data_IF_005781900214
#
_entry.id   IF_005781900214
#
_cell.length_a   1.000
_cell.length_b   1.000
_cell.length_c   1.000
_cell.angle_alpha   90.00
_cell.angle_beta   90.00
_cell.angle_gamma   90.00
#
_symmetry.space_group_name_H-M   'P 1'
#
loop_
_entity.id
_entity.type
_entity.pdbx_description
1 polymer ?
#
# COMPACT_ATOMS: atom_id res chain seq x y z
N UNK A 1 0.27 54.02 21.63
CA UNK A 1 0.35 52.66 21.95
C UNK A 1 -0.27 51.12 21.80
N UNK A 2 0.52 50.11 21.00
CA UNK A 2 -0.39 49.17 20.09
C UNK A 2 0.13 47.77 21.27
N UNK A 3 -0.61 47.57 21.58
CA UNK A 3 -0.69 46.15 22.14
C UNK A 3 -0.38 45.22 21.66
N UNK A 4 0.50 44.10 21.29
CA UNK A 4 0.85 43.08 20.71
C UNK A 4 0.54 41.99 21.87
N UNK A 5 -0.92 40.93 21.02
CA UNK A 5 -1.85 40.06 22.17
C UNK A 5 -0.90 38.78 21.63
N UNK A 6 0.34 38.29 22.01
CA UNK A 6 0.77 37.15 21.60
C UNK A 6 -0.28 36.11 21.81
N UNK A 7 -0.54 35.46 20.71
CA UNK A 7 -1.30 34.28 20.96
C UNK A 7 -0.51 33.10 21.47
N UNK A 8 -0.81 32.73 23.08
CA UNK A 8 -0.16 31.10 23.19
C UNK A 8 0.02 29.89 22.09
N UNK A 9 1.17 29.56 22.19
CA UNK A 9 1.32 28.43 21.03
C UNK A 9 0.54 27.01 21.49
N UNK A 10 -0.54 26.83 20.71
CA UNK A 10 -1.45 25.73 21.58
C UNK A 10 -0.79 24.12 21.69
N UNK A 11 -0.40 23.65 22.62
CA UNK A 11 0.21 22.80 23.47
C UNK A 11 -0.19 21.81 22.91
N UNK A 12 0.18 20.80 21.82
CA UNK A 12 -0.33 19.62 21.29
C UNK A 12 -0.49 18.21 22.56
N UNK A 13 -1.88 18.47 22.79
CA UNK A 13 -1.90 16.98 23.39
C UNK A 13 -1.41 15.61 22.96
N UNK A 14 -0.67 15.15 23.78
CA UNK A 14 -0.22 13.64 23.32
C UNK A 14 -1.02 12.53 24.23
N UNK A 15 -1.25 11.25 23.26
CA UNK A 15 -1.98 10.13 23.57
C UNK A 15 -1.03 9.07 23.72
N UNK A 16 -1.01 8.06 24.61
CA UNK A 16 -0.34 7.28 24.99
C UNK A 16 -0.80 5.75 23.66
N UNK A 17 -0.08 5.28 22.98
CA UNK A 17 -0.24 4.00 22.25
C UNK A 17 -1.35 3.15 22.55
N UNK A 18 -1.75 2.60 23.56
CA UNK A 18 -3.41 1.88 24.23
C UNK A 18 -4.20 2.33 23.69
N UNK A 19 -4.16 3.76 24.16
CA UNK A 19 -5.12 4.57 23.71
C UNK A 19 -6.00 4.81 22.16
N UNK A 20 -4.91 5.06 21.46
CA UNK A 20 -4.98 5.08 20.10
C UNK A 20 -5.83 3.74 19.56
N UNK A 21 -5.24 2.50 20.18
CA UNK A 21 -5.61 1.65 19.59
C UNK A 21 -7.06 1.21 20.29
N UNK A 22 -7.21 1.06 21.12
CA UNK A 22 -8.53 1.00 21.67
C UNK A 22 -9.15 2.05 21.01
N UNK A 23 -9.32 3.21 20.71
CA UNK A 23 -9.64 4.00 19.97
C UNK A 23 -10.39 3.83 18.65
N UNK A 24 -9.32 3.19 17.83
CA UNK A 24 -9.30 2.60 16.44
C UNK A 24 -9.98 1.32 16.24
N UNK A 25 -9.97 0.68 17.97
CA UNK A 25 -10.79 -0.23 17.58
C UNK A 25 -12.13 -0.66 17.76
N UNK A 26 -12.50 0.63 18.81
CA UNK A 26 -13.55 1.04 19.17
C UNK A 26 -14.83 1.71 17.29
N UNK A 27 -13.78 2.34 16.90
CA UNK A 27 -14.03 2.76 15.82
C UNK A 27 -14.60 2.07 15.26
N UNK A 28 -13.46 0.90 14.48
CA UNK A 28 -13.66 -0.31 13.71
C UNK A 28 -14.87 -1.22 14.00
N UNK A 29 -15.43 -1.53 15.22
CA UNK A 29 -16.14 -2.38 15.76
C UNK A 29 -17.51 -1.72 15.78
N UNK A 30 -17.28 -0.54 15.95
CA UNK A 30 -18.98 0.45 16.17
C UNK A 30 -19.82 0.65 15.09
N UNK A 31 -18.40 0.20 13.95
CA UNK A 31 -19.48 0.50 12.43
C UNK A 31 -19.87 2.23 12.20
N UNK A 32 -19.84 3.08 12.87
CA UNK A 32 -20.21 4.42 13.29
C UNK A 32 -18.80 5.54 12.36
N UNK A 33 -19.70 6.54 12.20
CA UNK A 33 -18.52 7.46 11.57
C UNK A 33 -17.71 8.01 12.38
N UNK A 34 -16.50 8.56 12.24
CA UNK A 34 -15.44 8.95 12.92
C UNK A 34 -15.96 10.28 14.26
N UNK A 35 -17.05 10.80 13.84
CA UNK A 35 -17.04 12.41 14.30
C UNK A 35 -18.04 11.54 15.42
N UNK A 36 -18.76 10.64 15.51
CA UNK A 36 -19.43 10.14 16.25
C UNK A 36 -18.59 9.60 17.20
N UNK A 37 -18.09 8.86 16.85
CA UNK A 37 -16.83 8.33 18.12
C UNK A 37 -15.70 9.02 18.69
N UNK A 38 -15.23 10.22 17.47
CA UNK A 38 -14.55 11.06 18.16
C UNK A 38 -15.18 11.96 19.62
N UNK A 39 -16.44 12.36 19.17
CA UNK A 39 -17.03 13.13 20.10
C UNK A 39 -17.44 12.48 21.41
N UNK A 40 -18.02 10.82 21.17
CA UNK A 40 -17.81 10.12 22.40
C UNK A 40 -16.25 10.36 23.25
N UNK A 41 -15.37 9.89 22.46
CA UNK A 41 -13.72 9.83 23.53
C UNK A 41 -13.22 11.19 23.19
N UNK A 42 -14.05 12.42 23.73
CA UNK A 42 -13.43 13.76 23.54
C UNK A 42 -12.41 14.22 22.57
N UNK A 43 -12.15 13.65 21.75
CA UNK A 43 -11.63 14.10 20.69
C UNK A 43 -11.41 14.35 19.62
N UNK A 44 -10.86 14.52 18.78
CA UNK A 44 -11.10 15.76 17.34
C UNK A 44 -11.34 14.33 16.09
N UNK A 45 -12.14 14.31 15.46
CA UNK A 45 -12.63 13.60 14.44
C UNK A 45 -10.77 13.24 13.28
N UNK A 46 -10.56 14.51 12.85
CA UNK A 46 -9.40 13.95 11.87
C UNK A 46 -8.44 13.48 12.57
N UNK A 47 -8.32 13.43 13.86
CA UNK A 47 -7.17 12.46 14.79
C UNK A 47 -7.31 10.96 14.78
N UNK A 48 -8.82 10.47 14.34
CA UNK A 48 -9.15 9.14 14.46
C UNK A 48 -8.28 8.71 13.18
N UNK A 49 -8.69 9.57 11.99
CA UNK A 49 -7.98 9.51 10.49
C UNK A 49 -6.93 9.62 10.23
N UNK A 50 -6.09 10.31 11.10
CA UNK A 50 -4.55 10.28 11.36
C UNK A 50 -3.81 9.21 12.15
N UNK A 51 -4.63 8.52 13.15
CA UNK A 51 -4.03 7.37 13.45
C UNK A 51 -4.22 6.08 12.76
N UNK A 52 -5.64 5.68 12.17
CA UNK A 52 -5.55 5.13 11.02
C UNK A 52 -4.60 4.85 10.05
N UNK A 53 -4.52 6.17 9.23
CA UNK A 53 -3.30 6.36 8.37
C UNK A 53 -1.75 5.95 8.80
N UNK A 54 -1.34 6.29 9.98
CA UNK A 54 0.28 6.11 10.55
C UNK A 54 -0.35 4.67 10.85
N UNK A 55 -1.15 4.37 11.22
CA UNK A 55 -1.17 2.30 11.39
C UNK A 55 -1.01 1.99 10.12
N UNK A 56 -1.62 2.15 9.12
CA UNK A 56 -1.89 1.51 7.75
C UNK A 56 -0.01 1.73 7.63
N UNK A 57 0.68 2.99 7.50
CA UNK A 57 1.79 3.11 6.72
C UNK A 57 2.94 2.63 7.74
N UNK A 58 2.74 2.41 8.96
CA UNK A 58 3.69 2.15 10.16
C UNK A 58 3.52 0.37 10.32
N UNK A 59 2.44 -0.10 9.48
CA UNK A 59 2.46 -1.64 9.56
C UNK A 59 3.48 -1.80 8.26
N UNK A 60 3.91 -1.15 7.37
CA UNK A 60 4.98 -0.99 6.44
C UNK A 60 6.11 -0.71 6.98
N UNK A 61 6.23 0.07 7.62
CA UNK A 61 7.32 0.67 8.50
C UNK A 61 6.89 1.11 9.97
N UNK A 62 7.83 -0.30 10.56
CA UNK A 62 7.70 -0.55 12.05
C UNK A 62 8.50 0.62 12.31
N UNK A 63 7.61 1.19 13.79
CA UNK A 63 8.19 1.76 15.09
C UNK A 63 9.06 3.60 14.65
N UNK A 64 8.88 4.29 15.46
CA UNK A 64 9.16 5.26 16.14
C UNK A 64 9.03 6.55 15.37
N UNK A 65 8.84 7.80 15.55
CA UNK A 65 8.31 9.41 14.45
C UNK A 65 9.88 9.99 14.68
N UNK A 66 10.73 8.70 13.93
CA UNK A 66 11.97 9.39 13.80
C UNK A 66 11.93 10.27 12.34
N UNK A 67 11.65 11.61 11.78
CA UNK A 67 12.34 11.83 10.87
C UNK A 67 13.15 10.96 9.55
N UNK A 68 12.55 9.92 9.01
CA UNK A 68 13.23 9.64 7.87
C UNK A 68 12.72 9.76 6.55
N UNK A 69 13.75 9.67 5.70
CA UNK A 69 13.08 10.49 3.83
C UNK A 69 12.26 9.85 3.53
N UNK A 70 11.39 10.66 3.30
CA UNK A 70 10.32 10.00 1.89
C UNK A 70 11.53 9.07 1.06
N UNK A 71 11.58 8.01 0.77
CA UNK A 71 12.54 7.59 -0.51
C UNK A 71 12.08 8.94 -1.76
N UNK A 72 13.18 9.75 -2.41
CA UNK A 72 12.67 10.71 -2.97
C UNK A 72 12.40 10.03 -4.11
N UNK A 73 11.13 10.86 -4.48
CA UNK A 73 10.51 10.47 -6.14
C UNK A 73 11.10 9.57 -7.17
N UNK A 74 12.51 9.94 -7.47
CA UNK A 74 13.67 9.26 -7.92
C UNK A 74 14.05 8.23 -7.70
N UNK A 75 14.12 7.59 -6.26
CA UNK A 75 14.65 6.38 -5.95
C UNK A 75 13.20 5.44 -5.98
N UNK A 76 11.89 5.66 -6.42
CA UNK A 76 10.70 4.67 -6.69
C UNK A 76 10.58 4.65 -8.10
N UNK A 77 10.90 5.94 -8.77
CA UNK A 77 10.37 6.12 -10.07
C UNK A 77 12.04 4.91 -11.12
N UNK A 78 12.91 4.75 -10.84
CA UNK A 78 14.40 3.82 -10.63
C UNK A 78 13.88 2.54 -10.37
N UNK A 79 13.02 2.17 -9.44
CA UNK A 79 12.31 0.67 -8.99
C UNK A 79 11.13 0.48 -9.90
N UNK A 80 10.66 0.84 -10.42
CA UNK A 80 9.44 0.96 -11.05
C UNK A 80 9.98 0.89 -12.62
N UNK A 81 10.87 1.51 -12.92
CA UNK A 81 11.66 1.23 -14.25
C UNK A 81 12.42 -0.28 -13.94
N UNK A 82 13.12 -0.50 -13.11
CA UNK A 82 13.85 -1.78 -12.81
C UNK A 82 12.48 -2.92 -12.92
N UNK A 83 11.74 -3.06 -11.95
CA UNK A 83 10.62 -3.87 -11.85
C UNK A 83 9.71 -4.44 -13.66
N UNK A 84 9.63 -2.67 -14.28
CA UNK A 84 9.00 -3.26 -15.35
C UNK A 84 9.54 -3.62 -16.13
N UNK A 85 11.20 -3.45 -16.35
CA UNK A 85 12.25 -3.86 -17.35
C UNK A 85 12.13 -5.85 -17.11
N UNK A 86 12.12 -6.14 -15.91
CA UNK A 86 12.19 -7.54 -15.23
C UNK A 86 11.05 -8.32 -15.74
N UNK A 87 9.73 -7.89 -15.56
CA UNK A 87 8.52 -8.01 -16.05
C UNK A 87 8.73 -8.25 -17.44
N UNK A 88 8.72 -7.57 -18.23
CA UNK A 88 9.05 -7.75 -19.82
C UNK A 88 9.94 -8.40 -20.28
N UNK A 89 10.78 -8.59 -19.75
CA UNK A 89 11.58 -9.99 -20.30
C UNK A 89 11.41 -11.13 -19.90
N UNK A 90 10.27 -11.24 -18.47
CA UNK A 90 9.55 -12.57 -18.03
C UNK A 90 8.71 -12.99 -18.89
N UNK A 91 7.79 -12.13 -19.21
CA UNK A 91 6.75 -11.98 -20.20
C UNK A 91 7.17 -12.46 -21.83
N UNK A 92 8.04 -12.00 -22.50
CA UNK A 92 9.00 -12.62 -23.55
C UNK A 92 9.58 -13.76 -23.03
N UNK A 93 10.27 -14.12 -22.28
CA UNK A 93 10.84 -15.59 -21.76
C UNK A 93 9.30 -16.80 -21.95
N UNK A 94 8.21 -16.14 -21.30
CA UNK A 94 7.31 -16.97 -20.87
C UNK A 94 6.26 -17.28 -22.53
N UNK A 95 6.23 -16.50 -23.40
CA UNK A 95 5.78 -16.36 -24.55
C UNK A 95 6.96 -17.45 -25.84
N UNK A 96 8.07 -17.01 -25.50
CA UNK A 96 9.18 -18.34 -26.03
C UNK A 96 9.06 -19.62 -25.83
N UNK A 97 8.80 -19.62 -24.46
CA UNK A 97 8.63 -21.30 -23.60
C UNK A 97 7.50 -21.81 -24.48
N UNK A 98 5.89 -20.84 -24.31
CA UNK A 98 4.64 -21.47 -25.34
C UNK A 98 4.59 -21.53 -26.54
N UNK A 99 5.40 -20.53 -27.38
CA UNK A 99 5.98 -21.27 -28.76
C UNK A 99 6.81 -22.46 -28.82
N UNK A 100 7.69 -22.88 -28.20
CA UNK A 100 8.40 -23.54 -28.27
C UNK A 100 7.50 -24.97 -27.87
N UNK A 101 6.83 -24.86 -26.90
CA UNK A 101 5.41 -25.95 -26.58
C UNK A 101 5.21 -26.50 -27.46
N UNK A 102 4.52 -25.75 -28.37
CA UNK A 102 3.28 -25.36 -29.29
C UNK A 102 3.92 -26.38 -30.61
N UNK A 103 5.65 -25.90 -31.20
CA UNK A 103 5.74 -26.63 -32.25
C UNK A 103 6.47 -28.34 -31.31
N UNK A 104 6.85 -28.12 -30.15
CA UNK A 104 7.03 -29.50 -30.00
C UNK A 104 6.01 -30.33 -29.62
N UNK A 105 4.68 -29.78 -29.20
CA UNK A 105 3.47 -30.67 -28.83
C UNK A 105 2.60 -31.05 -30.47
N UNK A 106 3.09 -30.53 -31.48
CA UNK A 106 2.64 -30.51 -32.89
C UNK A 106 2.60 -31.55 -33.45
N UNK A 107 2.04 -32.99 -33.25
CA UNK A 107 2.16 -34.30 -34.05
C UNK A 107 2.19 -34.19 -35.80
N UNK A 108 3.50 -34.56 -35.52
CA UNK A 108 4.03 -34.82 -37.52
C UNK A 108 2.28 -35.08 -37.91
N UNK A 109 2.23 -34.06 -39.30
CA UNK A 109 0.78 -34.96 -40.06
C UNK A 109 1.17 -36.57 -40.06
N UNK A 110 -0.07 -37.01 -39.71
CA UNK A 110 0.18 -38.85 -39.92
C UNK A 110 -0.51 -38.51 -41.73
N UNK A 111 1.17 -39.59 -42.44
CA UNK A 111 0.99 -39.60 -43.67
C UNK A 111 -0.40 -40.74 -43.39
N UNK A 112 -1.42 -40.52 -44.52
CA UNK A 112 -2.45 -41.45 -44.90
C UNK A 112 -1.67 -43.21 -45.18
N UNK A 113 -2.50 -43.99 -44.48
CA UNK A 113 -2.31 -45.23 -44.76
C UNK A 113 -3.42 -46.10 -46.20
N UNK A 114 -2.51 -46.33 -47.33
CA UNK A 114 -3.40 -47.31 -47.86
C UNK A 114 -3.78 -46.87 -48.70
N UNK A 115 -3.45 -46.97 -50.32
CA UNK A 115 -3.57 -48.25 -51.30
C UNK A 115 -3.81 -49.60 -51.01
N UNK A 116 -5.10 -50.04 -51.16
CA UNK A 116 -5.30 -51.11 -51.23
C UNK A 116 -4.89 -51.62 -52.73
N UNK A 117 -4.20 -52.44 -53.05
CA UNK A 117 -4.46 -53.11 -54.66
C UNK A 117 -4.87 -54.87 -54.30
#
# INVERSE_FOLDING_TARGET
>A
MKTQLEKPARSRATYSKEYQEEALALWRQSGRSAAKVAAELGIRAPLLYRWAKVRRNGAEHGTVPTEKPVPQVAELQAQIRRLSEENAKLLEQREVLKKSLGILCEQPPRGMPGSNA
#
